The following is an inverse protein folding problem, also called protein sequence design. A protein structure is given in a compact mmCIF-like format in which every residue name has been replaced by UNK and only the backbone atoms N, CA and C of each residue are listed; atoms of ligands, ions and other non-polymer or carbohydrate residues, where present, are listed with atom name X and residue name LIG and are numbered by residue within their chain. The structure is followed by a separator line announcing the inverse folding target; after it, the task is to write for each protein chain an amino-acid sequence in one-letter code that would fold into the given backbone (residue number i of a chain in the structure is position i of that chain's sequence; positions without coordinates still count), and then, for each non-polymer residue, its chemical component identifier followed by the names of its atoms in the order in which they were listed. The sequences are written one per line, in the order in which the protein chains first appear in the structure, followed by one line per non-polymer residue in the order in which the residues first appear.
data_IF_580772862227
#
_entry.id   IF_580772862227
#
_cell.length_a   1.000
_cell.length_b   1.000
_cell.length_c   1.000
_cell.angle_alpha   90.00
_cell.angle_beta   90.00
_cell.angle_gamma   90.00
#
_symmetry.space_group_name_H-M   'P 1'
#
loop_
_entity.id
_entity.type
_entity.pdbx_description
1 polymer ?
#
# COMPACT_ATOMS: atom_id res chain seq x y z
N UNK A 1 -25.09 -6.38 21.38
CA UNK A 1 -25.54 -7.00 20.17
C UNK A 1 -25.44 -6.26 18.60
N UNK A 2 -24.45 -6.58 18.05
CA UNK A 2 -23.44 -6.29 17.00
C UNK A 2 -24.74 -6.07 15.68
N UNK A 3 -25.33 -4.79 15.71
CA UNK A 3 -26.10 -4.66 13.84
C UNK A 3 -25.24 -4.59 13.00
N UNK A 4 -25.06 -5.41 12.42
CA UNK A 4 -24.78 -5.94 10.62
C UNK A 4 -24.96 -4.44 9.91
N UNK A 5 -24.56 -3.86 9.80
CA UNK A 5 -25.23 -2.67 8.72
C UNK A 5 -25.00 -3.58 7.68
N UNK A 6 -26.17 -2.96 6.78
CA UNK A 6 -26.87 -3.97 5.32
C UNK A 6 -26.08 -3.05 4.59
N UNK A 7 -24.90 -2.87 3.77
CA UNK A 7 -23.91 -2.34 2.66
C UNK A 7 -24.64 -2.77 1.48
N UNK A 8 -25.69 -3.28 1.26
CA UNK A 8 -26.42 -2.83 -0.41
C UNK A 8 -27.06 -1.99 -0.75
N UNK A 9 -26.88 -0.93 -0.21
CA UNK A 9 -27.43 0.67 -0.68
C UNK A 9 -26.65 1.47 -1.17
N UNK A 10 -25.34 1.37 -0.81
CA UNK A 10 -24.49 1.91 -1.58
C UNK A 10 -23.73 1.64 -3.18
N UNK A 11 -23.70 2.46 -4.28
CA UNK A 11 -23.71 2.59 -5.36
C UNK A 11 -21.91 2.51 -5.03
N UNK A 12 -21.37 2.07 -6.37
CA UNK A 12 -19.68 1.55 -6.23
C UNK A 12 -18.62 2.79 -6.41
N UNK A 13 -19.08 4.18 -6.65
CA UNK A 13 -18.69 5.41 -6.06
C UNK A 13 -18.43 5.83 -5.01
N UNK A 14 -19.53 5.52 -4.30
CA UNK A 14 -19.60 5.44 -2.78
C UNK A 14 -18.54 4.22 -1.81
N UNK A 15 -18.49 3.10 -2.69
CA UNK A 15 -17.48 2.07 -1.66
C UNK A 15 -16.01 2.86 -2.45
N UNK A 16 -15.83 3.22 -3.64
CA UNK A 16 -13.89 3.23 -4.08
C UNK A 16 -14.04 4.75 -3.10
N UNK A 17 -14.81 5.51 -3.12
CA UNK A 17 -14.24 6.79 -2.46
C UNK A 17 -14.32 6.57 -0.59
N UNK A 18 -14.54 5.81 -0.25
CA UNK A 18 -14.58 4.94 1.38
C UNK A 18 -13.48 4.54 1.63
N UNK A 19 -12.81 3.50 0.24
CA UNK A 19 -11.23 2.95 0.11
C UNK A 19 -10.47 4.04 -0.03
N UNK A 20 -10.63 5.07 -0.37
CA UNK A 20 -9.25 6.17 -0.69
C UNK A 20 -9.22 7.20 0.66
N UNK A 21 -10.31 6.75 1.66
CA UNK A 21 -9.83 7.74 2.86
C UNK A 21 -10.50 9.15 2.80
N UNK A 22 -10.96 9.28 1.55
CA UNK A 22 -11.60 10.96 1.00
C UNK A 22 -12.90 11.04 1.31
N UNK A 23 -13.61 10.33 1.72
CA UNK A 23 -15.14 10.49 2.27
C UNK A 23 -15.09 10.37 3.91
N UNK A 24 -15.74 11.51 4.64
CA UNK A 24 -16.35 11.27 5.87
C UNK A 24 -16.82 9.64 6.34
N UNK A 25 -16.68 9.06 7.43
CA UNK A 25 -17.31 8.00 7.60
C UNK A 25 -18.88 7.91 6.91
N UNK A 26 -19.80 6.99 6.94
CA UNK A 26 -21.20 6.58 6.96
C UNK A 26 -21.71 7.24 8.17
N UNK A 27 -20.90 7.39 9.40
CA UNK A 27 -21.10 7.57 10.65
C UNK A 27 -20.83 9.14 10.81
N UNK A 28 -19.72 9.98 10.38
CA UNK A 28 -19.81 10.82 10.54
C UNK A 28 -20.67 11.91 9.38
N UNK A 29 -21.42 11.00 8.17
CA UNK A 29 -22.35 12.32 7.64
C UNK A 29 -23.52 12.11 8.61
N UNK A 30 -23.61 11.22 8.89
CA UNK A 30 -24.77 11.06 10.29
C UNK A 30 -24.51 12.10 11.52
N UNK A 31 -23.90 12.02 11.65
CA UNK A 31 -23.15 13.07 13.07
C UNK A 31 -23.20 14.53 12.75
N UNK A 32 -23.21 14.98 11.45
CA UNK A 32 -23.14 16.10 10.63
C UNK A 32 -24.71 16.84 10.57
N UNK A 33 -25.41 15.82 10.04
CA UNK A 33 -26.60 15.59 9.47
C UNK A 33 -27.31 15.83 11.18
N UNK A 34 -27.21 15.52 12.11
CA UNK A 34 -27.65 15.73 12.91
C UNK A 34 -27.75 17.13 13.56
N UNK A 35 -25.94 17.75 13.76
CA UNK A 35 -25.67 18.79 14.21
C UNK A 35 -26.43 20.08 12.85
N UNK A 36 -26.38 19.18 11.92
CA UNK A 36 -27.48 20.23 11.02
C UNK A 36 -28.61 20.54 11.65
N UNK A 37 -29.37 19.36 12.05
CA UNK A 37 -30.82 19.42 12.65
C UNK A 37 -31.01 20.29 13.71
N UNK A 38 -29.91 20.05 14.77
CA UNK A 38 -29.57 20.42 15.76
C UNK A 38 -29.78 22.23 15.75
N UNK A 39 -28.62 22.62 14.66
CA UNK A 39 -28.46 24.03 14.14
C UNK A 39 -29.90 24.67 13.95
N UNK A 40 -30.70 23.94 12.94
CA UNK A 40 -32.05 24.81 11.98
C UNK A 40 -33.03 24.39 13.40
N UNK A 41 -33.11 23.56 14.27
CA UNK A 41 -34.11 24.14 15.38
C UNK A 41 -33.74 24.87 16.72
N UNK A 42 -32.60 24.99 16.94
CA UNK A 42 -31.96 26.31 17.69
C UNK A 42 -32.82 27.71 16.89
N UNK A 43 -31.89 27.87 15.58
CA UNK A 43 -32.26 29.00 14.90
C UNK A 43 -33.92 29.30 14.58
N UNK A 44 -34.66 28.22 14.44
CA UNK A 44 -36.22 28.03 14.24
C UNK A 44 -36.91 28.62 15.71
N UNK A 45 -36.37 28.44 17.05
CA UNK A 45 -36.57 29.02 18.36
C UNK A 45 -36.51 30.11 18.65
N UNK A 46 -34.83 31.04 17.61
CA UNK A 46 -35.01 32.15 17.93
C UNK A 46 -35.53 32.73 17.18
N UNK A 47 -36.24 32.58 15.39
CA UNK A 47 -36.95 33.20 14.95
C UNK A 47 -38.61 33.18 15.85
N UNK A 48 -39.08 32.46 16.46
CA UNK A 48 -40.43 31.94 17.15
C UNK A 48 -40.74 33.04 18.34
N UNK A 49 -39.82 33.75 18.95
CA UNK A 49 -39.41 34.59 19.87
C UNK A 49 -40.01 34.59 21.29
N UNK A 50 -38.98 33.60 21.79
CA UNK A 50 -38.96 33.34 23.33
C UNK A 50 -37.57 34.61 23.47
N UNK A 51 -37.94 35.71 23.70
CA UNK A 51 -36.48 36.72 24.30
C UNK A 51 -37.87 37.72 25.08
N UNK A 52 -36.68 38.48 25.73
CA UNK A 52 -37.53 39.88 26.63
C UNK A 52 -38.15 40.76 26.04
N UNK A 53 -39.17 41.78 26.25
CA UNK A 53 -39.59 42.68 25.57
C UNK A 53 -39.06 44.14 25.39
N UNK A 54 -37.27 44.12 26.05
CA UNK A 54 -36.62 45.36 26.20
C UNK A 54 -35.84 45.76 24.93
N UNK A 55 -35.53 44.93 23.82
CA UNK A 55 -34.50 44.94 22.35
C UNK A 55 -35.00 45.63 21.88
N UNK A 56 -34.11 46.55 21.08
CA UNK A 56 -34.70 47.61 19.58
C UNK A 56 -35.05 46.71 18.24
N UNK A 57 -36.73 46.92 18.62
CA UNK A 57 -37.23 46.46 17.40
C UNK A 57 -36.57 46.15 15.97
N UNK A 58 -36.02 47.60 15.47
CA UNK A 58 -35.57 47.54 14.19
C UNK A 58 -34.36 46.41 13.98
N UNK A 59 -33.48 46.13 15.34
CA UNK A 59 -32.25 45.03 15.11
C UNK A 59 -33.13 43.42 14.71
N UNK A 60 -34.02 43.02 15.80
CA UNK A 60 -34.66 42.36 15.61
C UNK A 60 -35.34 41.87 14.34
N UNK A 61 -35.74 43.04 13.48
CA UNK A 61 -36.44 42.65 12.09
C UNK A 61 -34.83 42.22 11.06
N UNK A 62 -34.00 42.82 11.36
CA UNK A 62 -32.52 42.48 10.59
C UNK A 62 -32.16 41.00 10.83
N UNK A 63 -31.96 40.36 12.09
CA UNK A 63 -31.78 39.41 12.57
C UNK A 63 -32.56 38.20 11.79
N UNK A 64 -34.28 38.41 12.31
CA UNK A 64 -34.95 37.53 12.38
C UNK A 64 -35.15 37.34 10.38
N UNK A 65 -35.06 38.27 9.41
CA UNK A 65 -34.74 37.93 8.00
C UNK A 65 -33.51 36.98 7.96
N UNK A 66 -32.77 37.03 8.11
CA UNK A 66 -31.36 36.61 8.28
C UNK A 66 -31.20 35.31 8.65
N UNK A 67 -31.89 35.14 10.06
CA UNK A 67 -32.36 33.74 10.52
C UNK A 67 -33.11 32.83 9.62
N UNK A 68 -34.48 33.73 9.23
CA UNK A 68 -35.50 33.03 8.27
C UNK A 68 -35.05 32.17 6.87
N UNK A 69 -33.95 33.17 6.56
CA UNK A 69 -33.09 32.71 5.08
C UNK A 69 -32.31 31.52 5.22
N UNK A 70 -31.40 31.29 6.50
CA UNK A 70 -30.97 30.27 6.80
C UNK A 70 -31.33 29.21 7.02
N UNK A 71 -32.45 29.02 7.61
CA UNK A 71 -33.32 28.36 8.16
C UNK A 71 -33.88 27.37 6.92
N UNK A 72 -34.64 28.57 5.97
CA UNK A 72 -35.23 27.96 4.33
C UNK A 72 -33.62 27.48 3.77
N UNK A 73 -32.70 27.57 3.68
CA UNK A 73 -31.40 27.19 3.12
C UNK A 73 -30.95 25.84 4.06
N UNK A 74 -31.32 25.70 5.39
CA UNK A 74 -30.49 24.22 6.25
C UNK A 74 -32.02 23.26 5.88
N UNK A 75 -33.40 24.15 5.74
CA UNK A 75 -33.77 22.98 5.47
C UNK A 75 -34.45 22.64 4.06
N UNK A 76 -33.53 23.12 3.44
CA UNK A 76 -33.65 22.48 1.60
C UNK A 76 -34.86 23.47 1.07
N UNK A 77 -35.63 24.15 1.24
CA UNK A 77 -36.45 24.92 0.67
C UNK A 77 -35.80 26.63 -0.45
N UNK A 78 -34.68 26.60 0.20
CA UNK A 78 -33.11 27.44 -0.65
C UNK A 78 -32.43 26.71 -1.26
N UNK A 79 -32.34 26.89 -2.40
CA UNK A 79 -31.59 26.04 -3.03
C UNK A 79 -29.87 25.90 -3.16
N UNK A 80 -29.14 25.80 -2.61
CA UNK A 80 -27.68 26.09 -2.38
C UNK A 80 -27.33 26.33 -3.73
N UNK A 81 -26.79 28.04 -3.49
CA UNK A 81 -26.06 28.47 -4.11
C UNK A 81 -24.29 27.50 -4.79
N UNK A 82 -24.16 27.00 -5.07
CA UNK A 82 -22.86 26.55 -5.52
C UNK A 82 -22.41 27.48 -6.74
N UNK A 83 -21.07 28.25 -6.34
CA UNK A 83 -20.29 28.78 -8.04
C UNK A 83 -20.33 27.79 -9.37
N UNK A 84 -20.75 26.95 -8.69
CA UNK A 84 -20.58 25.76 -10.04
C UNK A 84 -22.59 25.33 -9.96
N UNK A 85 -23.25 25.91 -11.29
CA UNK A 85 -24.43 25.08 -11.24
C UNK A 85 -24.77 23.74 -10.95
N UNK A 86 -25.80 23.14 -10.14
CA UNK A 86 -25.66 21.75 -9.81
C UNK A 86 -25.75 20.71 -10.99
N UNK A 87 -26.41 20.59 -12.40
CA UNK A 87 -26.24 20.69 -13.20
C UNK A 87 -25.26 20.58 -14.42
N UNK A 88 -23.95 21.51 -13.89
CA UNK A 88 -22.67 21.17 -14.75
C UNK A 88 -21.71 20.13 -13.32
N UNK A 89 -22.33 19.97 -12.58
CA UNK A 89 -21.33 19.26 -11.45
C UNK A 89 -21.85 17.40 -11.97
N UNK A 90 -23.70 17.62 -12.02
CA UNK A 90 -23.86 16.23 -12.27
C UNK A 90 -23.50 16.02 -13.73
N UNK A 91 -23.37 16.42 -14.76
CA UNK A 91 -22.83 16.55 -16.25
C UNK A 91 -20.99 15.54 -15.99
N UNK A 92 -20.59 16.68 -15.25
CA UNK A 92 -18.79 16.11 -15.00
C UNK A 92 -18.62 14.72 -14.38
N UNK A 93 -19.90 14.40 -13.22
CA UNK A 93 -19.69 13.19 -12.68
C UNK A 93 -20.08 12.26 -14.00
N UNK A 94 -21.10 11.92 -14.53
CA UNK A 94 -21.55 11.14 -15.70
C UNK A 94 -20.38 11.43 -16.65
N UNK A 95 -19.37 11.80 -17.13
CA UNK A 95 -18.64 12.06 -17.85
C UNK A 95 -17.19 11.43 -16.99
N UNK A 96 -17.03 11.60 -15.66
CA UNK A 96 -16.06 11.13 -14.69
C UNK A 96 -16.63 9.67 -14.98
N UNK A 97 -17.64 8.81 -14.58
CA UNK A 97 -18.35 7.63 -14.72
C UNK A 97 -17.94 6.70 -15.79
N UNK A 98 -17.64 7.53 -17.00
CA UNK A 98 -18.16 7.37 -18.70
C UNK A 98 -16.58 6.75 -18.78
N UNK A 99 -15.45 8.00 -18.70
CA UNK A 99 -14.55 7.86 -19.09
C UNK A 99 -13.73 6.29 -17.79
N UNK A 100 -14.02 6.44 -16.81
CA UNK A 100 -13.76 5.65 -15.72
C UNK A 100 -14.07 3.77 -16.13
N UNK A 101 -15.17 3.87 -16.50
CA UNK A 101 -16.09 2.85 -17.42
C UNK A 101 -14.91 2.32 -18.79
N UNK A 102 -14.68 3.48 -19.78
CA UNK A 102 -13.73 3.22 -20.84
C UNK A 102 -12.52 2.89 -20.14
N UNK A 103 -11.44 2.98 -19.72
CA UNK A 103 -10.42 3.09 -18.94
C UNK A 103 -10.62 1.72 -18.48
N UNK A 104 -11.36 0.98 -17.74
CA UNK A 104 -11.37 -0.40 -17.21
C UNK A 104 -11.50 -1.37 -18.18
N UNK A 105 -12.24 -0.25 -19.52
CA UNK A 105 -12.65 -1.71 -20.34
C UNK A 105 -11.09 -2.13 -21.26
N UNK A 106 -10.50 -0.84 -21.54
CA UNK A 106 -8.86 -0.70 -21.93
C UNK A 106 -8.34 -1.35 -21.08
N UNK A 107 -8.42 -1.36 -19.96
CA UNK A 107 -7.46 -2.22 -19.08
C UNK A 107 -7.87 -3.48 -19.33
N UNK A 108 -8.90 -4.29 -19.26
CA UNK A 108 -9.15 -5.28 -19.59
C UNK A 108 -8.63 -5.95 -21.23
N UNK A 109 -8.66 -4.81 -21.99
CA UNK A 109 -8.49 -5.08 -23.07
C UNK A 109 -7.52 -5.46 -23.27
N UNK A 110 -6.12 -4.72 -22.68
CA UNK A 110 -4.70 -4.90 -22.56
C UNK A 110 -3.95 -6.16 -21.78
N UNK A 111 -5.32 -6.90 -21.11
CA UNK A 111 -5.25 -8.25 -20.34
C UNK A 111 -4.89 -9.35 -21.25
N UNK A 112 -6.50 -9.07 -21.91
CA UNK A 112 -6.72 -9.94 -22.63
C UNK A 112 -5.71 -9.91 -24.11
N UNK A 113 -4.94 -9.08 -24.24
CA UNK A 113 -4.24 -9.05 -25.06
C UNK A 113 -2.62 -9.81 -24.37
N UNK A 114 -2.56 -9.43 -23.52
CA UNK A 114 -1.07 -9.93 -22.81
C UNK A 114 -1.25 -11.57 -22.96
N UNK A 115 -2.55 -12.09 -22.61
CA UNK A 115 -2.48 -13.29 -22.34
C UNK A 115 -3.01 -14.17 -23.98
N UNK A 116 -2.80 -13.43 -24.80
CA UNK A 116 -3.36 -13.85 -26.21
C UNK A 116 -1.58 -14.02 -26.66
N UNK A 117 -0.79 -12.71 -26.79
CA UNK A 117 0.16 -12.53 -26.93
C UNK A 117 1.08 -13.80 -26.37
N UNK A 118 1.22 -14.17 -25.04
CA UNK A 118 1.71 -15.33 -24.05
C UNK A 118 1.37 -16.51 -24.91
N UNK A 119 0.14 -16.53 -24.53
CA UNK A 119 -0.30 -18.13 -25.71
C UNK A 119 0.47 -18.21 -26.65
N UNK A 120 0.18 -17.54 -27.86
CA UNK A 120 0.75 -17.63 -28.63
C UNK A 120 2.27 -17.48 -29.07
N UNK A 121 2.98 -17.00 -28.03
CA UNK A 121 4.51 -17.60 -28.04
C UNK A 121 4.72 -18.76 -27.86
N UNK A 122 4.30 -19.19 -26.25
CA UNK A 122 3.92 -20.71 -26.05
C UNK A 122 4.11 -21.85 -27.01
N UNK A 123 3.16 -21.26 -28.09
CA UNK A 123 2.77 -22.15 -29.13
C UNK A 123 3.66 -21.90 -30.13
N UNK A 124 4.20 -20.97 -30.69
CA UNK A 124 4.86 -20.45 -31.42
C UNK A 124 6.31 -20.78 -31.14
N UNK A 125 7.14 -21.07 -29.92
CA UNK A 125 8.26 -21.26 -29.77
C UNK A 125 8.82 -21.80 -28.76
N UNK A 126 7.27 -22.92 -28.05
CA UNK A 126 7.50 -23.76 -26.95
C UNK A 126 7.47 -22.74 -25.59
N UNK A 127 7.37 -23.60 -24.38
CA UNK A 127 7.30 -23.23 -22.69
C UNK A 127 8.49 -22.39 -22.76
N UNK A 128 8.86 -21.44 -22.57
CA UNK A 128 10.36 -20.53 -22.40
C UNK A 128 10.53 -21.17 -21.01
N UNK A 129 11.82 -21.24 -21.19
CA UNK A 129 12.74 -21.59 -19.55
C UNK A 129 12.58 -20.42 -18.80
N UNK A 130 12.34 -20.26 -17.72
CA UNK A 130 12.20 -19.04 -16.46
C UNK A 130 13.43 -18.04 -17.02
N UNK A 131 13.19 -16.97 -17.82
CA UNK A 131 13.82 -15.87 -17.87
C UNK A 131 14.69 -15.64 -16.89
N UNK A 132 16.15 -15.41 -16.88
CA UNK A 132 17.09 -15.33 -15.55
C UNK A 132 16.96 -13.73 -15.28
N UNK A 133 15.88 -13.09 -15.91
CA UNK A 133 15.66 -11.79 -15.83
C UNK A 133 14.32 -11.61 -15.39
N UNK A 134 14.01 -11.13 -13.98
CA UNK A 134 12.66 -11.24 -13.75
C UNK A 134 11.51 -9.71 -14.70
N UNK A 135 10.46 -9.79 -14.76
CA UNK A 135 9.46 -8.93 -16.00
C UNK A 135 8.88 -8.47 -14.69
N UNK A 136 7.79 -7.70 -15.26
CA UNK A 136 7.11 -6.91 -14.42
C UNK A 136 5.60 -7.74 -14.00
N UNK A 137 5.57 -8.59 -14.16
CA UNK A 137 4.22 -10.07 -14.07
C UNK A 137 5.38 -10.59 -12.72
N UNK A 138 6.48 -10.52 -12.16
CA UNK A 138 7.15 -10.85 -11.05
C UNK A 138 7.59 -10.53 -10.11
N UNK A 139 6.81 -8.84 -9.81
CA UNK A 139 6.98 -7.73 -9.12
C UNK A 139 6.77 -7.98 -8.03
N UNK A 140 5.09 -8.33 -7.77
CA UNK A 140 4.34 -8.38 -6.49
C UNK A 140 4.71 -9.68 -6.06
N UNK A 141 5.66 -10.91 -6.77
CA UNK A 141 5.67 -11.82 -5.95
C UNK A 141 7.22 -11.56 -5.37
N UNK A 142 7.48 -11.15 -6.18
CA UNK A 142 9.39 -10.59 -5.48
C UNK A 142 9.30 -9.73 -4.19
N UNK A 143 8.33 -8.73 -4.88
CA UNK A 143 8.28 -7.50 -3.15
C UNK A 143 7.51 -8.42 -2.24
N UNK A 144 6.65 -9.19 -2.20
CA UNK A 144 6.03 -9.99 -1.32
C UNK A 144 7.74 -10.99 -0.28
N UNK A 145 8.25 -11.71 -1.41
CA UNK A 145 9.73 -11.91 -0.86
C UNK A 145 10.83 -11.65 -0.32
N UNK A 146 10.68 -10.51 -0.85
CA UNK A 146 11.29 -9.04 -0.26
C UNK A 146 11.19 -8.98 1.16
N UNK A 147 9.93 -8.37 1.26
CA UNK A 147 9.47 -7.67 2.01
C UNK A 147 9.54 -8.66 3.69
N UNK A 148 9.41 -10.03 3.25
CA UNK A 148 9.42 -11.26 4.53
C UNK A 148 10.37 -11.17 4.55
N UNK A 149 11.81 -11.51 3.94
CA UNK A 149 13.06 -11.59 4.08
C UNK A 149 13.89 -9.98 5.11
N UNK A 150 13.14 -9.06 4.66
CA UNK A 150 13.51 -7.71 5.41
C UNK A 150 12.85 -7.87 7.01
N UNK A 151 11.56 -8.37 6.82
CA UNK A 151 10.82 -8.97 8.22
C UNK A 151 12.20 -9.42 9.03
N UNK A 152 12.38 -11.15 8.63
CA UNK A 152 12.95 -11.34 9.51
C UNK A 152 14.22 -10.84 9.66
N UNK A 153 15.46 -10.01 8.97
CA UNK A 153 16.57 -9.57 9.28
C UNK A 153 15.76 -8.74 10.00
N UNK A 154 15.12 -7.41 10.26
CA UNK A 154 14.15 -6.85 11.06
C UNK A 154 14.23 -6.66 12.62
N UNK A 155 13.66 -8.32 12.48
CA UNK A 155 13.20 -9.00 13.77
C UNK A 155 14.34 -9.62 14.61
N UNK A 156 15.33 -10.12 13.93
CA UNK A 156 16.71 -10.54 14.75
C UNK A 156 17.43 -9.73 14.90
N UNK A 157 17.60 -8.63 13.97
CA UNK A 157 18.00 -7.17 14.58
C UNK A 157 17.47 -6.30 15.88
N UNK A 158 16.52 -6.32 15.72
CA UNK A 158 15.20 -5.58 17.51
C UNK A 158 16.19 -6.82 18.29
N UNK A 159 15.63 -8.16 18.52
CA UNK A 159 15.89 -8.71 19.66
C UNK A 159 17.26 -8.66 19.62
N UNK A 160 18.19 -8.58 19.10
CA UNK A 160 19.81 -8.78 19.17
C UNK A 160 20.14 -7.42 19.51
N UNK A 161 19.44 -5.86 19.92
CA UNK A 161 18.83 -4.80 20.43
C UNK A 161 18.70 -4.58 21.79
N UNK A 162 17.45 -5.17 21.94
CA UNK A 162 17.00 -5.18 23.09
C UNK A 162 17.69 -5.92 24.19
N UNK A 163 18.07 -7.34 23.35
CA UNK A 163 18.82 -7.93 24.29
C UNK A 163 19.94 -7.38 25.01
N UNK A 164 20.98 -6.58 24.52
CA UNK A 164 21.64 -6.04 24.47
C UNK A 164 21.16 -4.81 25.58
N UNK A 165 20.07 -4.20 25.48
CA UNK A 165 20.16 -2.89 26.36
C UNK A 165 19.13 -3.29 27.63
N UNK A 166 18.95 -4.66 27.78
CA UNK A 166 18.72 -5.17 29.07
C UNK A 166 19.76 -5.45 29.73
N UNK A 167 20.87 -5.59 29.48
CA UNK A 167 22.26 -6.58 29.82
C UNK A 167 22.40 -7.57 29.39
N UNK A 168 21.71 -8.59 28.52
CA UNK A 168 22.94 -9.59 28.24
C UNK A 168 23.89 -9.35 27.61
N UNK A 169 24.48 -10.47 27.61
CA UNK A 169 25.94 -11.66 27.72
C UNK A 169 25.60 -12.43 26.26
N UNK A 170 26.18 -11.66 25.08
CA UNK A 170 25.37 -12.85 23.97
C UNK A 170 26.99 -13.06 23.38
N UNK A 171 27.12 -14.64 23.47
CA UNK A 171 27.95 -15.41 23.08
C UNK A 171 27.75 -16.17 21.70
N UNK A 172 28.74 -16.62 20.53
CA UNK A 172 28.87 -16.86 19.29
C UNK A 172 27.45 -17.87 19.60
N UNK A 173 27.23 -18.85 20.79
CA UNK A 173 25.91 -19.83 20.15
C UNK A 173 24.52 -19.06 20.53
N UNK A 174 24.14 -18.34 21.52
CA UNK A 174 23.07 -17.32 21.53
C UNK A 174 23.02 -16.83 20.57
N UNK A 175 23.74 -15.88 19.51
CA UNK A 175 23.39 -16.02 18.22
C UNK A 175 23.01 -16.40 17.34
N UNK A 176 23.35 -17.76 17.41
CA UNK A 176 23.17 -18.25 16.24
C UNK A 176 21.96 -19.15 16.62
N UNK A 177 21.26 -19.23 17.91
CA UNK A 177 20.15 -19.79 18.20
C UNK A 177 19.00 -18.73 17.72
N UNK A 178 19.13 -17.59 18.26
CA UNK A 178 18.46 -16.08 17.76
C UNK A 178 18.26 -16.42 16.45
N UNK A 179 19.27 -16.64 15.69
CA UNK A 179 19.23 -16.44 14.06
C UNK A 179 18.22 -17.71 13.71
N UNK A 180 18.42 -19.00 14.11
CA UNK A 180 17.54 -20.17 14.06
C UNK A 180 16.18 -19.30 13.90
N UNK A 181 15.88 -18.92 15.38
CA UNK A 181 14.41 -18.85 15.42
C UNK A 181 13.71 -17.61 14.94
N UNK A 182 15.12 -16.66 13.87
CA UNK A 182 13.99 -15.69 12.67
C UNK A 182 14.58 -16.56 11.33
N UNK A 183 14.89 -17.89 11.15
CA UNK A 183 15.23 -18.30 10.18
C UNK A 183 16.28 -17.64 9.22
N UNK A 184 16.99 -17.73 9.99
CA UNK A 184 18.65 -17.02 8.83
C UNK A 184 19.70 -17.69 8.73
N UNK A 185 19.51 -18.60 10.19
CA UNK A 185 20.29 -20.29 9.88
C UNK A 185 19.17 -21.31 10.30
N UNK A 186 19.75 -22.45 10.03
CA UNK A 186 19.35 -23.95 9.85
C UNK A 186 20.49 -24.73 10.64
N UNK A 187 19.30 -25.87 11.93
CA UNK A 187 20.62 -26.91 12.08
C UNK A 187 20.30 -28.11 11.08
N UNK A 188 21.52 -28.62 10.65
CA UNK A 188 21.73 -30.10 9.95
C UNK A 188 21.97 -30.68 11.14
N UNK A 189 21.61 -31.86 11.22
CA UNK A 189 22.16 -32.98 12.01
C UNK A 189 23.75 -33.69 10.47
N UNK A 190 24.58 -33.86 11.41
CA UNK A 190 25.68 -34.33 10.67
C UNK A 190 25.86 -35.95 11.01
N UNK A 191 26.34 -36.76 10.06
CA UNK A 191 27.01 -38.05 10.56
C UNK A 191 28.85 -38.21 10.17
N UNK A 192 29.02 -36.67 9.18
CA UNK A 192 30.42 -36.80 8.92
C UNK A 192 30.74 -35.31 8.79
N UNK A 193 31.88 -34.89 8.52
CA UNK A 193 32.92 -34.05 8.51
C UNK A 193 32.50 -33.07 7.44
N UNK A 194 31.53 -32.08 7.39
CA UNK A 194 31.97 -30.86 6.61
C UNK A 194 32.83 -30.39 5.54
N UNK A 195 33.80 -30.56 5.67
CA UNK A 195 35.08 -30.19 5.00
C UNK A 195 36.01 -29.36 5.65
N UNK A 196 36.86 -28.91 5.10
CA UNK A 196 38.55 -28.41 6.15
C UNK A 196 38.05 -27.52 7.05
N UNK A 197 37.35 -26.42 6.37
CA UNK A 197 37.05 -25.30 7.43
C UNK A 197 35.95 -25.02 8.30
N UNK A 198 34.95 -26.38 8.48
CA UNK A 198 34.02 -26.23 9.27
C UNK A 198 34.48 -26.72 11.01
N UNK A 199 33.97 -25.88 11.55
CA UNK A 199 34.01 -26.15 13.41
C UNK A 199 33.32 -27.48 13.60
N UNK A 200 32.47 -28.28 13.06
CA UNK A 200 32.33 -29.50 13.34
C UNK A 200 33.15 -30.62 13.57
N UNK A 201 34.34 -30.57 12.93
CA UNK A 201 35.09 -31.60 12.66
C UNK A 201 36.01 -32.11 14.37
N UNK A 202 35.89 -30.77 14.89
CA UNK A 202 36.52 -30.59 16.01
C UNK A 202 35.54 -31.53 17.55
N UNK A 203 34.19 -31.60 17.14
CA UNK A 203 33.07 -31.86 17.73
C UNK A 203 32.71 -33.41 18.37
N UNK A 204 33.21 -34.31 16.85
CA UNK A 204 32.84 -35.81 16.96
C UNK A 204 31.53 -35.74 16.45
N UNK A 205 30.89 -37.19 15.51
CA UNK A 205 29.86 -37.09 15.13
C UNK A 205 28.88 -38.13 15.92
N UNK A 206 27.69 -38.53 15.75
CA UNK A 206 26.46 -37.04 15.09
C UNK A 206 26.85 -35.38 15.96
N UNK A 207 26.68 -34.64 14.80
CA UNK A 207 26.36 -33.13 15.09
C UNK A 207 25.89 -32.19 14.83
N UNK A 208 25.79 -31.45 15.57
CA UNK A 208 24.25 -30.51 15.27
C UNK A 208 25.31 -29.28 14.17
N UNK A 209 24.84 -29.60 13.04
CA UNK A 209 25.27 -27.87 12.42
C UNK A 209 24.40 -26.60 11.99
N UNK A 210 25.12 -25.40 12.13
CA UNK A 210 24.09 -24.12 11.65
C UNK A 210 24.39 -23.90 10.19
N UNK A 211 23.71 -23.57 9.29
CA UNK A 211 23.58 -23.29 7.87
C UNK A 211 23.24 -21.87 7.52
N UNK A 212 23.72 -21.28 6.69
CA UNK A 212 23.27 -20.02 6.37
C UNK A 212 21.90 -20.38 5.53
N UNK A 213 20.64 -19.84 5.32
CA UNK A 213 19.62 -20.14 4.31
C UNK A 213 19.92 -18.83 3.45
N UNK A 214 19.15 -18.77 2.47
CA UNK A 214 19.20 -17.89 1.26
C UNK A 214 19.15 -16.11 1.66
N UNK A 215 19.00 -16.13 2.59
CA UNK A 215 18.53 -14.69 3.74
C UNK A 215 19.60 -14.48 3.68
N UNK A 216 21.28 -14.99 4.28
CA UNK A 216 21.86 -14.77 4.78
C UNK A 216 22.79 -15.00 3.45
N UNK A 217 22.76 -15.86 2.49
CA UNK A 217 23.39 -15.90 1.24
C UNK A 217 22.74 -16.87 0.24
N UNK A 218 23.12 -16.92 -0.82
CA UNK A 218 23.17 -17.99 -2.00
C UNK A 218 24.77 -17.27 -2.51
N UNK A 219 25.79 -18.87 -1.71
CA UNK A 219 26.57 -18.68 -2.45
C UNK A 219 27.56 -19.95 -3.00
N UNK A 220 28.41 -20.58 -4.02
CA UNK A 220 29.06 -19.92 -5.10
C UNK A 220 28.64 -19.98 -6.59
N UNK A 221 28.86 -18.67 -7.43
CA UNK A 221 29.50 -19.08 -8.86
C UNK A 221 30.27 -17.63 -9.26
N UNK A 222 31.51 -18.37 -9.56
CA UNK A 222 32.54 -17.65 -10.40
C UNK A 222 32.36 -16.05 -11.07
N UNK A 223 33.02 -15.24 -10.46
CA UNK A 223 33.33 -13.87 -11.31
C UNK A 223 34.66 -14.65 -12.12
N UNK A 224 33.89 -15.51 -12.94
CA UNK A 224 35.46 -15.68 -14.37
C UNK A 224 36.38 -13.93 -13.84
N UNK A 225 37.41 -13.70 -13.88
CA UNK A 225 38.01 -12.68 -14.03
C UNK A 225 38.16 -12.72 -15.59
N UNK A 226 37.43 -11.62 -16.13
CA UNK A 226 37.62 -10.68 -17.18
C UNK A 226 38.24 -9.83 -16.85
N UNK A 227 39.83 -9.89 -16.94
CA UNK A 227 40.70 -9.04 -16.92
C UNK A 227 41.24 -8.83 -18.45
N UNK A 228 41.11 -8.17 -19.02
CA UNK A 228 41.47 -6.86 -20.02
C UNK A 228 42.81 -7.78 -21.24
N UNK A 229 42.46 -8.45 -22.31
CA UNK A 229 42.99 -8.36 -23.62
C UNK A 229 42.25 -7.73 -24.53
N UNK A 230 41.92 -6.35 -24.85
CA UNK A 230 42.07 -5.93 -25.90
C UNK A 230 42.18 -4.47 -26.05
N UNK A 231 43.19 -4.12 -26.20
CA UNK A 231 44.54 -2.93 -26.79
C UNK A 231 44.66 -3.50 -28.27
N UNK A 232 43.65 -3.01 -29.50
CA UNK A 232 43.82 -3.37 -30.32
C UNK A 232 42.98 -2.12 -31.85
N UNK A 233 43.10 -1.10 -31.54
CA UNK A 233 42.58 -0.12 -32.29
C UNK A 233 43.84 0.50 -33.35
N UNK A 234 43.70 -0.10 -34.12
CA UNK A 234 44.59 0.31 -34.88
C UNK A 234 44.25 1.68 -36.10
N UNK A 235 44.31 2.90 -35.82
CA UNK A 235 44.44 4.17 -36.14
C UNK A 235 44.79 4.26 -37.38
N UNK A 236 44.35 4.20 -38.53
CA UNK A 236 45.03 4.40 -39.52
C UNK A 236 45.75 6.19 -39.74
N UNK A 237 46.57 6.02 -39.65
CA UNK A 237 47.21 7.80 -40.04
C UNK A 237 47.56 7.77 -41.35
N UNK A 238 46.65 8.57 -42.30
CA UNK A 238 47.13 8.94 -43.56
C UNK A 238 48.02 9.97 -43.51
N UNK A 239 49.19 9.29 -44.08
CA UNK A 239 50.12 10.55 -44.36
C UNK A 239 49.33 11.77 -45.74
N UNK A 240 49.60 12.76 -45.46
CA UNK A 240 49.41 14.04 -46.24
C UNK A 240 50.43 15.34 -45.76
N UNK A 241 51.11 15.89 -46.06
CA UNK A 241 51.94 16.33 -47.08
C UNK A 241 53.59 16.95 -46.50
#
# INVERSE_FOLDING_TARGET
MNKKIDYGSLDAAQRLAFCRGELPSASAFKDLETERQALAFLLKRFVDGEHDQDENQAERHMYHDEAQTLLAYLGGDLPGHTLVPDEALRTQREQIQKLSADEQEAADLCDRLSDLLRNTAIEVRGPEEPLKRHGFSDLPSRVKAAVAERGQLKAFAVEMINASFEGGSFDGGDIQDIAVKHGLLRIEQREDECGEGCACREYGFPAECYRKTPILGAGPKEIATQSADNENVSRHEGGQT
#
